data_IF_829536668863
#
_entry.id   IF_829536668863
#
_cell.length_a   1.000
_cell.length_b   1.000
_cell.length_c   1.000
_cell.angle_alpha   90.00
_cell.angle_beta   90.00
_cell.angle_gamma   90.00
#
_symmetry.space_group_name_H-M   'P 1'
#
loop_
_entity.id
_entity.type
_entity.pdbx_description
1 polymer ?
#
# COMPACT_ATOMS: atom_id res chain seq x y z
N UNK A 1 10.47 21.55 -6.68
CA UNK A 1 9.41 20.09 -7.47
C UNK A 1 8.36 19.81 -6.48
N UNK A 2 7.30 19.69 -7.19
CA UNK A 2 5.73 19.12 -6.74
C UNK A 2 5.64 17.96 -6.42
N UNK A 3 4.87 17.17 -5.28
CA UNK A 3 4.47 15.60 -5.36
C UNK A 3 3.28 15.69 -5.60
N UNK A 4 2.87 14.61 -6.58
CA UNK A 4 1.66 13.99 -6.63
C UNK A 4 1.32 12.90 -6.02
N UNK A 5 0.02 12.42 -5.32
CA UNK A 5 0.35 11.09 -4.22
C UNK A 5 -0.89 10.73 -4.85
N UNK A 6 -0.57 9.17 -5.38
CA UNK A 6 -1.15 8.57 -5.97
C UNK A 6 -2.00 7.15 -4.67
N UNK A 7 -2.88 6.90 -5.05
CA UNK A 7 -3.86 5.64 -4.42
C UNK A 7 -4.96 5.25 -5.16
N UNK A 8 -4.79 4.07 -4.93
CA UNK A 8 -6.31 3.74 -5.12
C UNK A 8 -7.18 3.05 -3.71
N UNK A 9 -8.70 3.37 -3.77
CA UNK A 9 -9.38 3.28 -2.76
C UNK A 9 -9.88 2.61 -2.31
N UNK A 10 -10.31 1.59 -1.51
CA UNK A 10 -11.09 0.51 -0.89
C UNK A 10 -11.71 0.73 0.35
N UNK A 11 -12.84 1.95 0.47
CA UNK A 11 -13.40 1.75 1.99
C UNK A 11 -12.73 1.40 3.19
N UNK A 12 -11.57 2.67 3.22
CA UNK A 12 -10.76 2.60 4.17
C UNK A 12 -10.52 3.84 5.10
N UNK A 13 -11.19 4.56 5.21
CA UNK A 13 -11.27 5.91 6.19
C UNK A 13 -10.51 6.70 7.10
N UNK A 14 -10.41 5.60 7.89
CA UNK A 14 -9.64 5.30 8.78
C UNK A 14 -8.21 6.28 8.52
N UNK A 15 -7.66 5.19 7.79
CA UNK A 15 -6.33 5.07 6.80
C UNK A 15 -6.39 6.57 6.31
N UNK A 16 -7.56 6.79 4.91
CA UNK A 16 -7.35 7.79 4.44
C UNK A 16 -6.95 9.15 5.11
N UNK A 17 -8.06 9.46 6.38
CA UNK A 17 -7.90 10.17 7.65
C UNK A 17 -6.33 10.74 7.51
N UNK A 18 -5.44 9.29 8.36
CA UNK A 18 -4.32 9.49 8.78
C UNK A 18 -3.27 9.96 7.59
N UNK A 19 -3.73 9.24 6.51
CA UNK A 19 -2.80 9.84 4.88
C UNK A 19 -2.64 11.19 4.78
N UNK A 20 -4.03 12.00 4.66
CA UNK A 20 -4.34 13.25 4.15
C UNK A 20 -3.92 14.10 5.32
N UNK A 21 -3.33 13.82 6.57
CA UNK A 21 -3.47 14.70 7.44
C UNK A 21 -1.92 14.58 7.53
N UNK A 22 -1.13 13.42 7.41
CA UNK A 22 0.06 13.15 7.47
C UNK A 22 1.38 13.82 6.30
N UNK A 23 0.18 13.73 5.25
CA UNK A 23 1.07 14.22 4.11
C UNK A 23 0.68 15.88 3.58
N UNK A 24 -0.47 16.11 4.00
CA UNK A 24 -0.94 17.58 3.08
C UNK A 24 0.12 18.83 3.05
N UNK A 25 0.86 18.69 4.08
CA UNK A 25 2.18 19.85 3.70
C UNK A 25 3.14 19.83 2.82
N UNK A 26 3.47 18.19 2.37
CA UNK A 26 4.22 18.11 1.31
C UNK A 26 3.63 17.65 -0.06
N UNK A 27 2.12 17.60 0.28
CA UNK A 27 1.88 16.98 -1.43
C UNK A 27 0.68 18.42 -1.95
N UNK A 28 1.18 18.27 -3.32
CA UNK A 28 0.11 19.29 -4.29
C UNK A 28 -1.18 18.51 -4.42
N UNK A 29 -1.22 17.56 -4.66
CA UNK A 29 -2.38 17.08 -5.03
C UNK A 29 -2.83 15.75 -4.65
N UNK A 30 -3.63 14.79 -3.99
CA UNK A 30 -4.29 13.72 -3.74
C UNK A 30 -4.89 13.21 -4.90
N UNK A 31 -3.97 12.22 -5.31
CA UNK A 31 -5.19 11.18 -6.48
C UNK A 31 -5.49 9.99 -6.15
N UNK A 32 -7.22 10.14 -5.73
CA UNK A 32 -7.40 9.25 -5.82
C UNK A 32 -8.46 8.35 -6.63
N UNK A 33 -8.34 7.20 -6.88
CA UNK A 33 -8.74 6.58 -7.49
C UNK A 33 -9.42 5.50 -7.20
N UNK A 34 -11.25 5.56 -7.43
CA UNK A 34 -12.02 4.15 -6.66
C UNK A 34 -12.97 3.93 -7.99
N UNK A 35 -13.06 2.79 -8.69
CA UNK A 35 -13.46 1.74 -9.58
C UNK A 35 -14.99 1.21 -9.01
N UNK A 36 -16.09 1.22 -10.03
CA UNK A 36 -16.83 0.69 -9.79
C UNK A 36 -17.17 -0.97 -10.46
N UNK A 37 -15.96 -1.73 -10.59
CA UNK A 37 -15.98 -2.63 -10.67
C UNK A 37 -15.03 -2.95 -9.29
N UNK A 38 -14.64 -4.57 -8.64
CA UNK A 38 -13.74 -4.85 -7.84
C UNK A 38 -12.86 -5.32 -8.96
N UNK A 39 -11.71 -5.46 -8.27
CA UNK A 39 -10.39 -6.62 -8.92
C UNK A 39 -10.95 -8.43 -9.37
N UNK A 40 -12.08 -8.70 -8.79
CA UNK A 40 -12.79 -10.24 -8.85
C UNK A 40 -13.96 -9.44 -10.28
N UNK A 41 -14.09 -8.33 -10.61
CA UNK A 41 -14.98 -8.01 -11.40
C UNK A 41 -16.59 -7.67 -11.20
N UNK A 42 -17.12 -7.96 -9.52
CA UNK A 42 -18.26 -7.43 -9.06
C UNK A 42 -18.72 -6.40 -8.85
N UNK A 43 -19.23 -5.85 -9.62
CA UNK A 43 -20.22 -4.73 -9.37
C UNK A 43 -20.02 -3.88 -8.21
N UNK A 44 -19.05 -2.80 -8.14
CA UNK A 44 -19.83 -1.95 -6.64
C UNK A 44 -19.74 -0.55 -6.88
N UNK A 45 -20.30 -0.11 -5.29
CA UNK A 45 -20.82 1.15 -5.27
C UNK A 45 -19.27 2.09 -5.08
N UNK A 46 -19.28 3.48 -5.39
CA UNK A 46 -18.39 4.71 -5.04
C UNK A 46 -18.27 5.20 -3.64
N UNK A 47 -17.54 4.40 -2.89
CA UNK A 47 -17.20 5.08 -0.99
C UNK A 47 -17.03 6.30 -0.99
N UNK A 48 -15.75 6.30 -1.76
CA UNK A 48 -14.80 7.90 -1.29
C UNK A 48 -15.87 9.02 -1.80
N UNK A 49 -15.91 9.72 -0.78
CA UNK A 49 -16.27 11.51 -0.72
C UNK A 49 -15.20 12.62 -0.13
N UNK A 50 -14.95 13.35 -1.39
CA UNK A 50 -14.15 14.37 -1.49
C UNK A 50 -14.44 15.42 0.08
N UNK A 51 -16.07 15.72 0.19
CA UNK A 51 -16.63 16.44 0.83
C UNK A 51 -16.47 15.96 2.63
N UNK A 52 -16.03 14.69 2.78
CA UNK A 52 -16.13 14.32 4.15
C UNK A 52 -14.34 14.63 4.83
N UNK A 53 -13.83 15.30 3.59
CA UNK A 53 -12.19 15.71 3.75
C UNK A 53 -12.19 17.43 3.59
N UNK A 54 -12.96 18.54 4.27
CA UNK A 54 -12.60 19.59 3.61
C UNK A 54 -11.68 20.49 3.71
N UNK A 55 -10.60 19.97 4.44
CA UNK A 55 -9.47 20.64 4.80
C UNK A 55 -8.53 20.39 2.96
N UNK A 56 -8.84 18.99 2.76
CA UNK A 56 -8.21 18.64 1.73
C UNK A 56 -8.88 18.85 0.32
N UNK A 57 -9.81 19.59 0.12
CA UNK A 57 -10.75 19.49 -0.38
C UNK A 57 -10.03 19.75 -2.37
N UNK A 58 -9.72 20.90 -1.73
CA UNK A 58 -8.96 21.41 -3.00
C UNK A 58 -8.23 21.18 -3.23
N UNK A 59 -6.97 20.23 -3.00
CA UNK A 59 -6.13 18.93 -3.34
C UNK A 59 -6.29 18.15 -3.45
N UNK A 60 -7.69 17.12 -3.23
CA UNK A 60 -8.28 16.03 -3.44
C UNK A 60 -8.65 16.05 -5.19
N UNK A 61 -8.22 15.45 -5.64
CA UNK A 61 -8.66 14.66 -7.45
C UNK A 61 -9.03 13.53 -7.46
N UNK A 62 -10.44 13.36 -7.15
CA UNK A 62 -11.37 11.84 -7.25
C UNK A 62 -11.21 11.68 -8.62
N UNK A 63 -10.76 10.13 -9.11
CA UNK A 63 -11.18 9.48 -10.18
C UNK A 63 -11.80 8.28 -10.16
N UNK A 64 -12.72 8.46 -10.75
CA UNK A 64 -14.00 7.39 -11.31
C UNK A 64 -13.71 6.81 -11.82
N UNK A 65 -13.34 4.80 -12.10
CA UNK A 65 -13.69 4.06 -13.31
C UNK A 65 -14.41 3.59 -13.16
N UNK A 66 -15.56 3.87 -14.35
CA UNK A 66 -16.98 3.39 -14.32
C UNK A 66 -17.13 2.52 -15.38
N UNK A 67 -16.00 1.69 -16.18
CA UNK A 67 -15.85 0.90 -16.88
C UNK A 67 -14.86 -0.29 -16.74
N UNK A 68 -15.24 -1.51 -17.51
CA UNK A 68 -14.43 -2.95 -17.19
C UNK A 68 -13.10 -2.27 -18.53
N UNK A 69 -12.08 -2.59 -18.12
CA UNK A 69 -11.08 -2.79 -19.13
C UNK A 69 -11.04 -3.50 -20.89
N UNK A 70 -10.93 -2.59 -21.84
CA UNK A 70 -11.54 -3.29 -22.94
C UNK A 70 -10.76 -4.74 -23.79
N UNK A 71 -10.11 -5.30 -22.58
CA UNK A 71 -9.43 -6.45 -22.99
C UNK A 71 -10.02 -7.51 -21.84
N UNK A 72 -10.71 -7.45 -21.70
CA UNK A 72 -11.92 -8.20 -20.54
C UNK A 72 -11.87 -10.00 -21.12
N UNK A 73 -11.75 -10.72 -20.23
CA UNK A 73 -11.16 -12.46 -21.22
C UNK A 73 -12.35 -13.11 -20.90
N UNK A 74 -13.23 -13.77 -22.01
CA UNK A 74 -14.21 -14.53 -21.36
C UNK A 74 -13.76 -15.76 -20.88
N UNK A 75 -14.47 -16.24 -20.37
CA UNK A 75 -14.45 -17.45 -19.27
C UNK A 75 -14.80 -18.80 -19.37
N UNK A 76 -16.13 -18.24 -20.28
CA UNK A 76 -16.24 -19.84 -21.40
C UNK A 76 -15.88 -20.81 -21.84
N UNK A 77 -14.61 -20.37 -22.58
CA UNK A 77 -13.79 -21.53 -23.45
C UNK A 77 -12.54 -21.59 -22.91
N UNK A 78 -11.83 -21.31 -20.83
CA UNK A 78 -10.93 -21.20 -20.74
C UNK A 78 -10.33 -21.41 -19.56
N UNK A 79 -9.22 -21.88 -19.02
CA UNK A 79 -9.45 -22.35 -17.43
C UNK A 79 -9.31 -20.89 -16.76
N UNK A 80 -10.79 -21.17 -15.90
CA UNK A 80 -11.92 -20.18 -15.02
C UNK A 80 -10.50 -19.26 -14.51
N UNK A 81 -9.29 -20.05 -13.44
CA UNK A 81 -8.76 -19.59 -12.97
C UNK A 81 -7.47 -18.91 -13.14
N UNK A 82 -7.31 -18.84 -14.06
CA UNK A 82 -6.16 -18.09 -14.58
C UNK A 82 -6.80 -16.68 -15.36
N UNK A 83 -8.03 -17.07 -16.49
CA UNK A 83 -8.72 -16.35 -16.95
C UNK A 83 -9.30 -14.54 -15.58
N UNK A 84 -9.51 -15.41 -14.64
CA UNK A 84 -9.74 -14.55 -13.18
C UNK A 84 -8.71 -13.80 -13.01
N UNK A 85 -7.47 -14.52 -12.73
CA UNK A 85 -5.84 -13.90 -12.28
C UNK A 85 -5.92 -12.63 -13.81
N UNK A 86 -6.16 -12.72 -14.68
CA UNK A 86 -5.83 -11.81 -15.68
C UNK A 86 -6.62 -11.05 -15.92
N UNK A 87 -7.67 -10.99 -15.54
CA UNK A 87 -8.99 -9.67 -15.93
C UNK A 87 -8.65 -8.68 -13.96
N UNK A 88 -8.56 -9.48 -13.17
CA UNK A 88 -8.29 -8.95 -12.11
C UNK A 88 -7.02 -7.81 -12.47
N UNK A 89 -5.59 -8.62 -13.08
CA UNK A 89 -4.64 -7.47 -13.47
C UNK A 89 -5.05 -6.50 -14.28
N UNK A 90 -5.88 -6.53 -15.20
CA UNK A 90 -6.25 -5.48 -16.32
C UNK A 90 -7.22 -4.65 -15.23
N UNK A 91 -7.88 -4.67 -14.47
CA UNK A 91 -8.87 -3.67 -14.15
C UNK A 91 -7.69 -3.26 -12.76
N UNK A 92 -6.39 -3.78 -12.31
CA UNK A 92 -6.10 -2.93 -11.62
C UNK A 92 -4.96 -2.31 -12.74
N UNK A 93 -4.43 -2.44 -13.54
CA UNK A 93 -3.77 -2.04 -14.29
C UNK A 93 -4.30 -0.60 -14.73
N UNK A 94 -5.71 -0.59 -15.12
CA UNK A 94 -6.39 0.41 -15.72
C UNK A 94 -6.62 1.56 -14.44
N UNK A 95 -7.36 0.90 -13.14
CA UNK A 95 -7.04 2.09 -12.31
C UNK A 95 -5.71 2.88 -12.16
N UNK A 96 -4.72 1.78 -12.02
CA UNK A 96 -3.78 2.90 -12.31
C UNK A 96 -2.90 4.12 -13.54
N UNK A 97 -3.48 3.53 -14.96
CA UNK A 97 -3.45 4.10 -16.15
C UNK A 97 -4.06 5.63 -15.84
N UNK A 98 -5.46 5.31 -15.31
CA UNK A 98 -6.53 6.06 -14.74
C UNK A 98 -5.77 7.70 -13.54
N UNK A 99 -5.18 7.02 -12.68
CA UNK A 99 -3.94 7.45 -12.02
C UNK A 99 -3.26 8.25 -12.30
N UNK A 100 -2.34 7.90 -13.36
CA UNK A 100 -1.31 8.91 -14.03
C UNK A 100 -1.69 9.64 -15.07
N UNK A 101 -2.67 9.53 -15.76
CA UNK A 101 -3.28 10.51 -16.82
C UNK A 101 -4.41 11.79 -16.20
N UNK A 102 -4.80 11.65 -14.33
CA UNK A 102 -5.29 12.65 -13.76
C UNK A 102 -4.18 13.09 -12.95
N UNK A 103 -2.75 12.64 -13.23
CA UNK A 103 -1.18 13.69 -13.01
C UNK A 103 -0.83 14.53 -14.14
N UNK A 104 -2.12 14.69 -15.06
CA UNK A 104 -1.57 15.68 -16.08
C UNK A 104 -1.80 16.75 -15.72
N UNK A 105 -1.78 17.95 -15.24
CA UNK A 105 -0.83 19.13 -14.27
C UNK A 105 0.45 19.06 -13.83
N UNK A 106 0.99 17.61 -13.48
CA UNK A 106 2.30 17.83 -13.32
C UNK A 106 3.35 17.97 -14.13
N UNK A 107 4.20 18.99 -13.70
CA UNK A 107 5.60 19.30 -14.69
C UNK A 107 6.58 18.15 -14.84
N UNK A 108 7.34 18.09 -15.72
CA UNK A 108 8.35 16.84 -16.39
C UNK A 108 8.92 16.78 -14.58
N UNK A 109 9.49 17.83 -13.73
CA UNK A 109 10.84 17.28 -13.06
C UNK A 109 9.41 16.84 -11.50
N UNK A 110 8.03 17.16 -12.04
CA UNK A 110 7.36 16.73 -10.68
C UNK A 110 7.19 15.41 -10.28
N UNK A 111 7.24 14.95 -8.77
CA UNK A 111 7.44 13.57 -8.79
C UNK A 111 6.22 12.92 -8.62
N UNK A 112 5.74 11.91 -9.27
CA UNK A 112 4.39 11.10 -8.97
C UNK A 112 4.42 10.06 -7.96
N UNK A 113 4.25 10.25 -6.82
CA UNK A 113 4.29 8.71 -5.54
C UNK A 113 3.25 7.93 -6.01
N UNK A 114 3.08 6.46 -5.70
CA UNK A 114 2.01 5.58 -6.01
C UNK A 114 2.74 4.66 -4.53
N UNK A 115 1.11 4.16 -3.79
CA UNK A 115 1.28 3.48 -2.67
C UNK A 115 0.13 2.36 -2.28
N UNK A 116 0.02 1.43 -1.88
CA UNK A 116 -1.33 1.15 -1.19
C UNK A 116 -1.76 2.04 -0.16
N UNK A 117 -3.19 2.77 -0.12
CA UNK A 117 -3.81 3.05 0.68
C UNK A 117 -3.03 3.40 2.27
N UNK A 118 -2.64 2.28 2.84
CA UNK A 118 -2.14 1.79 4.15
C UNK A 118 -0.76 1.88 3.76
N UNK A 119 -0.07 2.15 2.89
CA UNK A 119 1.61 2.41 2.54
C UNK A 119 1.76 3.63 2.97
N UNK A 120 2.08 4.82 4.11
CA UNK A 120 2.50 6.07 4.19
C UNK A 120 3.50 6.36 4.04
N UNK A 121 4.00 6.99 3.51
CA UNK A 121 5.30 7.53 2.93
C UNK A 121 6.50 8.75 4.24
N UNK A 122 7.05 8.69 5.15
CA UNK A 122 7.56 9.64 5.51
C UNK A 122 8.64 10.68 4.58
N UNK A 123 7.49 11.80 4.73
CA UNK A 123 8.02 12.98 3.86
C UNK A 123 8.74 13.84 4.72
N UNK A 124 9.20 13.66 6.09
CA UNK A 124 9.55 14.84 7.11
C UNK A 124 11.23 15.07 7.21
N UNK A 125 11.93 14.39 6.77
CA UNK A 125 13.23 14.33 6.45
C UNK A 125 13.86 14.60 4.78
N UNK A 126 12.94 14.35 3.98
CA UNK A 126 13.05 14.76 2.35
C UNK A 126 13.33 15.62 1.95
N UNK A 127 14.27 16.37 1.58
CA UNK A 127 15.04 16.96 0.58
C UNK A 127 14.34 16.63 -0.79
N UNK A 128 13.52 16.75 -1.55
CA UNK A 128 13.46 16.19 -2.62
C UNK A 128 13.54 17.00 -3.53
N UNK A 129 14.15 18.47 -3.46
CA UNK A 129 14.94 18.80 -4.75
C UNK A 129 16.40 18.59 -4.44
N UNK A 130 17.02 17.95 -3.31
CA UNK A 130 18.02 17.97 -3.52
C UNK A 130 18.57 16.37 -4.21
N UNK A 131 17.51 16.15 -4.58
CA UNK A 131 17.21 13.92 -5.04
C UNK A 131 17.58 13.84 -6.98
N UNK A 132 18.45 13.46 -7.12
CA UNK A 132 18.81 13.76 -8.36
C UNK A 132 18.04 11.97 -9.19
N UNK A 133 17.84 11.43 -8.15
CA UNK A 133 17.38 9.98 -8.66
C UNK A 133 16.24 9.73 -9.59
N UNK A 134 15.83 9.24 -10.65
CA UNK A 134 15.08 8.54 -11.16
C UNK A 134 13.55 8.12 -10.63
N UNK A 135 14.35 7.44 -10.11
CA UNK A 135 13.07 6.36 -8.87
C UNK A 135 13.81 6.56 -7.35
N UNK A 136 12.21 6.45 -6.91
CA UNK A 136 12.76 6.67 -4.95
C UNK A 136 11.90 5.40 -4.66
N UNK A 137 12.00 3.99 -3.96
CA UNK A 137 11.56 3.40 -3.17
C UNK A 137 11.58 3.66 -1.47
N UNK A 138 10.44 3.68 -0.94
CA UNK A 138 10.53 4.02 0.49
C UNK A 138 10.29 2.75 1.61
N UNK A 139 11.71 2.68 2.25
CA UNK A 139 11.45 1.42 3.18
C UNK A 139 10.75 1.65 4.35
N UNK A 140 9.55 1.06 4.72
CA UNK A 140 8.54 1.36 5.30
C UNK A 140 8.56 0.38 6.81
N UNK A 141 8.39 0.65 7.98
CA UNK A 141 7.72 -0.09 8.98
C UNK A 141 6.76 -0.80 8.52
N UNK A 142 6.47 -2.48 9.43
CA UNK A 142 5.19 -3.11 8.74
C UNK A 142 4.49 -3.38 10.16
N UNK A 143 3.35 -2.32 10.38
CA UNK A 143 2.33 -2.71 11.13
C UNK A 143 1.59 -3.19 11.29
N UNK A 144 0.70 -4.08 12.14
CA UNK A 144 -0.77 -5.13 12.32
C UNK A 144 -0.96 -4.21 12.92
N UNK A 145 -2.76 -4.76 12.72
CA UNK A 145 -3.96 -4.40 14.16
C UNK A 145 -4.10 -3.00 14.38
N UNK A 146 -2.56 -2.73 14.98
CA UNK A 146 -2.45 -1.43 15.60
C UNK A 146 -1.69 -0.39 15.10
N UNK A 147 -1.39 0.89 14.97
CA UNK A 147 -0.21 1.71 14.84
C UNK A 147 1.04 1.51 15.06
N UNK A 148 1.12 0.93 16.24
CA UNK A 148 2.30 0.83 17.13
C UNK A 148 2.83 -0.61 17.24
N UNK A 149 1.68 -2.15 16.65
CA UNK A 149 2.30 -3.17 16.36
C UNK A 149 3.05 -3.56 15.70
N UNK A 150 4.40 -3.54 15.69
CA UNK A 150 5.25 -3.59 14.53
C UNK A 150 5.65 -5.02 14.58
N UNK A 151 5.15 -5.56 13.02
CA UNK A 151 6.66 -6.92 12.72
C UNK A 151 7.77 -6.47 12.24
N UNK A 152 8.90 -7.06 13.16
CA UNK A 152 10.41 -6.26 12.73
C UNK A 152 10.99 -7.31 11.72
N UNK A 153 10.47 -8.57 11.38
CA UNK A 153 10.96 -9.80 10.62
C UNK A 153 11.69 -9.01 9.28
N UNK A 154 10.62 -7.71 9.02
CA UNK A 154 10.54 -7.34 7.29
C UNK A 154 10.46 -6.18 7.64
N UNK A 155 10.99 -5.74 6.27
CA UNK A 155 11.03 -4.17 5.96
C UNK A 155 10.23 -3.84 4.86
N UNK A 156 9.35 -3.51 4.56
CA UNK A 156 7.97 -3.37 3.61
C UNK A 156 8.31 -1.98 2.30
N UNK A 157 8.56 -2.31 0.73
CA UNK A 157 9.18 -1.46 0.29
C UNK A 157 7.73 -1.07 -0.77
N UNK A 158 6.78 -0.85 -0.17
CA UNK A 158 5.30 -0.23 -0.58
C UNK A 158 5.44 0.99 -1.64
N UNK A 159 5.50 2.00 -0.67
CA UNK A 159 5.36 3.49 -1.49
C UNK A 159 6.91 3.59 -2.70
N UNK A 160 6.60 4.23 -3.63
CA UNK A 160 7.22 4.49 -4.73
C UNK A 160 7.16 5.97 -5.72
N UNK A 161 8.14 6.57 -5.81
CA UNK A 161 8.45 7.79 -6.70
C UNK A 161 8.86 7.90 -8.26
N UNK A 162 8.81 8.70 -8.93
CA UNK A 162 9.11 8.79 -10.22
C UNK A 162 8.71 10.12 -10.84
N UNK A 163 10.21 10.54 -11.23
CA UNK A 163 9.32 11.90 -11.69
C UNK A 163 8.75 11.78 -13.02
N UNK A 164 8.02 12.87 -13.34
CA UNK A 164 6.41 12.50 -14.36
C UNK A 164 7.65 12.24 -15.79
N UNK A 165 8.54 13.10 -16.07
CA UNK A 165 9.64 12.72 -17.48
C UNK A 165 9.81 11.53 -17.74
N UNK A 166 9.08 10.54 -16.53
CA UNK A 166 10.24 8.96 -15.98
C UNK A 166 9.59 7.79 -16.33
N UNK A 167 7.73 8.69 -15.82
CA UNK A 167 7.25 7.75 -15.51
C UNK A 167 6.46 6.88 -17.06
N UNK A 168 6.05 5.38 -17.02
CA UNK A 168 5.51 4.73 -18.00
C UNK A 168 4.57 4.42 -17.62
N UNK A 169 4.02 3.78 -16.47
CA UNK A 169 3.07 3.28 -15.97
C UNK A 169 3.62 2.99 -14.84
N UNK A 170 2.65 2.46 -13.76
CA UNK A 170 2.61 2.38 -12.25
C UNK A 170 2.56 0.83 -12.14
N UNK A 171 2.16 -0.20 -12.79
CA UNK A 171 2.38 -1.42 -12.97
C UNK A 171 3.93 -1.59 -13.19
N UNK A 172 4.33 -0.87 -14.40
CA UNK A 172 6.11 -1.12 -14.07
C UNK A 172 6.83 -0.27 -12.92
N UNK A 173 6.65 0.67 -12.36
CA UNK A 173 6.57 1.03 -11.32
C UNK A 173 7.12 -0.02 -9.95
N UNK A 174 5.96 -0.37 -9.98
CA UNK A 174 5.59 -1.63 -8.51
C UNK A 174 6.46 -2.74 -8.93
N UNK A 175 6.74 -3.04 -10.57
CA UNK A 175 7.90 -4.07 -10.55
C UNK A 175 9.30 -3.67 -10.31
N UNK A 176 9.83 -2.75 -9.80
CA UNK A 176 10.93 -2.49 -9.50
C UNK A 176 11.37 -2.73 -8.65
N UNK A 177 12.28 -3.47 -7.76
CA UNK A 177 12.87 -4.00 -7.23
C UNK A 177 14.00 -3.11 -6.30
N UNK A 178 13.83 -3.60 -4.92
CA UNK A 178 14.67 -2.62 -3.98
C UNK A 178 16.06 -3.30 -4.13
N UNK A 179 17.10 -3.20 -5.30
CA UNK A 179 17.95 -3.76 -5.45
C UNK A 179 19.09 -2.44 -5.76
N UNK A 180 20.04 -2.17 -5.41
CA UNK A 180 21.54 -1.49 -6.19
C UNK A 180 22.22 -2.81 -6.86
N UNK A 181 22.46 -2.98 -8.21
CA UNK A 181 23.30 -3.77 -8.55
C UNK A 181 24.77 -2.81 -8.47
N UNK A 182 25.85 -2.83 -8.15
CA UNK A 182 27.49 -2.37 -8.46
C UNK A 182 27.78 -1.86 -10.24
N UNK A 183 27.85 -1.02 -10.11
CA UNK A 183 28.38 -0.63 -11.55
C UNK A 183 29.37 -1.54 -12.32
N UNK A 184 30.02 -2.80 -12.05
CA UNK A 184 31.23 -3.78 -12.42
C UNK A 184 30.76 -5.17 -12.75
N UNK A 185 29.18 -5.59 -12.17
CA UNK A 185 28.43 -6.72 -12.64
C UNK A 185 28.26 -7.07 -14.43
N UNK A 186 28.82 -7.72 -14.92
CA UNK A 186 29.20 -7.73 -16.36
C UNK A 186 28.41 -8.47 -17.15
N UNK A 187 27.99 -9.64 -16.05
CA UNK A 187 26.57 -10.74 -16.00
C UNK A 187 25.48 -9.88 -16.24
N UNK A 188 25.22 -8.31 -16.22
CA UNK A 188 23.86 -7.69 -15.69
C UNK A 188 23.60 -6.63 -17.21
N UNK A 189 24.68 -7.25 -18.35
CA UNK A 189 24.62 -5.97 -19.49
C UNK A 189 23.40 -6.15 -20.34
N UNK A 190 22.94 -7.86 -20.25
CA UNK A 190 21.16 -7.84 -20.96
C UNK A 190 20.44 -7.69 -20.33
N UNK A 191 20.21 -7.55 -18.77
CA UNK A 191 18.72 -6.72 -18.30
C UNK A 191 18.98 -5.22 -18.55
N UNK A 192 17.64 -4.93 -18.72
CA UNK A 192 17.09 -3.14 -18.73
C UNK A 192 17.62 -2.84 -17.67
N UNK A 193 17.20 -3.85 -16.44
CA UNK A 193 17.10 -2.91 -15.22
C UNK A 193 18.54 -2.94 -14.55
N UNK A 194 19.61 -2.71 -14.42
CA UNK A 194 20.93 -2.78 -14.47
C UNK A 194 21.55 -0.77 -14.22
N UNK A 195 20.74 -0.21 -14.53
CA UNK A 195 21.09 1.33 -14.40
C UNK A 195 19.92 2.15 -13.93
N UNK A 196 18.47 1.44 -13.14
CA UNK A 196 17.73 2.20 -12.48
C UNK A 196 18.21 3.21 -11.90
N UNK A 197 18.56 4.56 -11.95
CA UNK A 197 18.90 5.18 -10.93
C UNK A 197 18.34 5.49 -9.63
N UNK A 198 18.41 4.74 -8.81
CA UNK A 198 17.26 4.45 -7.63
C UNK A 198 17.88 5.00 -6.61
N UNK A 199 16.66 5.90 -5.85
CA UNK A 199 17.29 5.59 -4.09
C UNK A 199 16.36 5.19 -3.26
N UNK A 200 17.06 4.71 -2.25
CA UNK A 200 16.36 4.06 -1.22
C UNK A 200 16.04 4.66 -0.03
N UNK A 201 15.14 5.01 0.13
CA UNK A 201 14.75 5.90 1.58
C UNK A 201 14.70 5.11 2.26
N UNK A 202 15.43 5.20 3.51
CA UNK A 202 15.84 4.57 4.84
C UNK A 202 14.66 5.31 5.89
N UNK A 203 13.77 4.59 6.95
CA UNK A 203 13.00 4.80 7.19
C UNK A 203 11.56 6.07 6.56
N UNK A 204 11.27 5.17 5.44
CA UNK A 204 10.58 5.89 4.65
C UNK A 204 9.37 5.93 4.85
N UNK A 205 8.92 5.54 6.14
CA UNK A 205 6.96 5.74 6.01
C UNK A 205 6.82 4.29 7.13
N UNK A 206 5.37 4.40 6.99
CA UNK A 206 4.77 3.28 7.53
C UNK A 206 3.53 2.27 6.86
N UNK A 207 3.48 0.93 7.24
CA UNK A 207 2.46 0.20 6.27
C UNK A 207 1.79 -0.22 7.46
N UNK A 208 0.34 0.36 7.19
CA UNK A 208 -0.57 -0.10 8.11
C UNK A 208 -1.68 -1.22 7.82
N UNK A 209 -1.10 -2.31 7.96
CA UNK A 209 -1.63 -3.29 7.18
C UNK A 209 -2.93 -4.34 8.57
N UNK A 210 -4.27 -4.42 8.01
CA UNK A 210 -5.14 -4.83 9.37
C UNK A 210 -5.37 -3.75 10.30
N UNK A 211 -5.90 -2.83 10.27
CA UNK A 211 -6.49 -1.86 10.69
C UNK A 211 -7.89 -2.10 10.79
N UNK A 212 -8.22 -2.81 11.17
CA UNK A 212 -9.77 -3.28 10.96
C UNK A 212 -10.51 -3.91 12.38
N UNK A 213 -11.29 -4.01 13.22
CA UNK A 213 -11.94 -5.06 14.31
C UNK A 213 -12.11 -6.26 13.98
N UNK A 214 -12.14 -6.91 14.88
CA UNK A 214 -11.66 -8.18 14.55
C UNK A 214 -12.93 -8.60 13.64
N UNK A 215 -14.23 -8.72 13.64
CA UNK A 215 -15.18 -8.87 12.62
C UNK A 215 -14.93 -8.70 11.09
N UNK A 216 -14.65 -7.44 10.85
CA UNK A 216 -14.02 -7.02 9.36
C UNK A 216 -12.98 -7.85 8.78
N UNK A 217 -11.81 -7.95 9.89
CA UNK A 217 -10.62 -8.86 9.71
C UNK A 217 -11.15 -10.33 9.27
N UNK A 218 -11.87 -10.24 9.93
CA UNK A 218 -12.63 -11.97 9.55
C UNK A 218 -13.29 -11.61 8.31
N UNK A 219 -14.15 -10.91 8.21
CA UNK A 219 -14.96 -10.88 6.69
C UNK A 219 -14.00 -10.69 5.63
N UNK A 220 -13.20 -9.69 5.58
CA UNK A 220 -12.00 -9.11 4.80
C UNK A 220 -11.19 -10.42 4.27
N UNK A 221 -10.67 -11.41 5.25
CA UNK A 221 -10.20 -12.94 4.88
C UNK A 221 -10.92 -13.51 4.62
N UNK A 222 -11.79 -13.68 4.67
CA UNK A 222 -13.15 -14.54 3.48
C UNK A 222 -13.60 -14.00 2.35
N UNK A 223 -12.43 -13.08 2.30
CA UNK A 223 -12.93 -12.61 0.91
C UNK A 223 -11.22 -11.93 -0.04
N UNK A 224 -10.35 -12.45 0.35
CA UNK A 224 -8.86 -12.57 0.24
C UNK A 224 -8.43 -12.84 -1.22
N UNK A 225 -7.81 -12.54 -2.13
CA UNK A 225 -7.30 -13.49 -2.61
C UNK A 225 -6.51 -14.90 -2.63
N UNK A 226 -6.44 -15.15 -1.23
CA UNK A 226 -5.82 -16.60 -0.49
C UNK A 226 -7.34 -17.06 0.03
N UNK A 227 -8.93 -16.89 -0.33
CA UNK A 227 -10.11 -17.44 0.07
C UNK A 227 -9.82 -19.20 0.77
N UNK A 228 -9.40 -19.97 -0.88
CA UNK A 228 -8.76 -21.37 -0.89
C UNK A 228 -8.11 -21.63 0.92
N UNK A 229 -7.07 -20.83 0.83
CA UNK A 229 -5.87 -21.06 1.85
C UNK A 229 -7.12 -21.11 3.40
N UNK A 230 -7.54 -20.06 3.27
CA UNK A 230 -8.30 -19.38 4.80
C UNK A 230 -9.48 -20.40 4.91
N UNK A 231 -10.68 -20.80 4.05
CA UNK A 231 -11.32 -22.00 4.14
C UNK A 231 -11.20 -23.37 4.91
N UNK A 232 -9.57 -23.90 4.35
CA UNK A 232 -8.78 -24.72 5.20
C UNK A 232 -8.48 -25.09 6.42
N UNK A 233 -8.57 -23.19 7.21
CA UNK A 233 -8.03 -23.30 8.35
C UNK A 233 -9.28 -23.13 9.70
N UNK A 234 -10.60 -23.75 9.28
CA UNK A 234 -11.47 -23.01 10.01
C UNK A 234 -11.31 -22.05 11.13
N UNK A 235 -10.82 -21.14 10.44
CA UNK A 235 -10.56 -19.42 10.96
C UNK A 235 -11.96 -19.15 11.56
N UNK A 236 -12.39 -18.78 12.73
CA UNK A 236 -13.23 -18.13 13.54
C UNK A 236 -13.14 -16.58 13.92
N UNK A 237 -14.09 -15.59 13.86
CA UNK A 237 -13.75 -14.14 14.44
C UNK A 237 -13.12 -14.34 15.66
N UNK A 238 -12.98 -15.19 16.95
CA UNK A 238 -12.21 -15.61 18.39
C UNK A 238 -10.98 -15.78 17.97
N UNK A 239 -10.58 -16.40 16.63
CA UNK A 239 -9.10 -16.46 16.68
C UNK A 239 -8.78 -15.36 16.03
N UNK A 240 -9.27 -14.53 15.11
CA UNK A 240 -8.71 -13.11 14.87
C UNK A 240 -8.48 -12.50 16.12
N UNK A 241 -9.65 -12.04 17.18
CA UNK A 241 -9.37 -11.02 18.40
C UNK A 241 -7.87 -11.92 19.24
N UNK A 242 -7.65 -13.43 19.44
CA UNK A 242 -6.84 -14.09 19.85
C UNK A 242 -5.60 -13.62 19.76
N UNK A 243 -5.38 -13.56 18.40
CA UNK A 243 -4.04 -12.90 16.99
C UNK A 243 -3.97 -11.63 17.98
N UNK A 244 -5.10 -10.68 18.24
CA UNK A 244 -4.73 -9.30 18.16
C UNK A 244 -4.26 -9.12 19.44
N UNK A 245 -5.35 -9.66 20.23
CA UNK A 245 -4.68 -9.61 21.59
C UNK A 245 -3.39 -10.14 22.06
N UNK A 246 -3.38 -11.45 21.77
CA UNK A 246 -1.74 -12.05 21.91
C UNK A 246 -0.64 -11.77 20.73
N UNK A 247 -0.65 -10.84 20.74
CA UNK A 247 -0.26 -9.71 19.13
C UNK A 247 0.82 -10.44 18.53
N UNK A 248 0.24 -11.24 17.39
CA UNK A 248 0.92 -12.36 16.89
C UNK A 248 0.09 -12.23 15.28
N UNK A 249 1.04 -12.82 14.31
CA UNK A 249 0.22 -12.89 12.81
C UNK A 249 0.69 -14.71 12.66
N UNK A 250 -0.15 -15.24 11.76
CA UNK A 250 0.76 -16.58 11.49
C UNK A 250 0.71 -16.24 10.24
N UNK A 251 1.11 -15.75 9.41
CA UNK A 251 1.50 -15.38 7.86
C UNK A 251 3.22 -15.30 8.01
N UNK A 252 4.29 -16.23 7.38
CA UNK A 252 5.46 -15.83 7.00
C UNK A 252 5.39 -15.02 5.96
N UNK A 253 5.81 -13.73 6.10
CA UNK A 253 6.56 -12.97 4.55
C UNK A 253 7.51 -13.33 3.90
N UNK A 254 8.97 -13.88 4.72
CA UNK A 254 9.62 -14.70 4.21
C UNK A 254 9.82 -15.84 3.41
N UNK A 255 8.75 -16.53 3.65
CA UNK A 255 8.57 -17.75 3.05
C UNK A 255 8.21 -17.98 1.77
N UNK A 256 8.76 -18.63 0.55
CA UNK A 256 7.92 -18.68 -0.83
C UNK A 256 6.85 -18.89 -0.95
N UNK A 257 6.33 -18.56 -2.24
CA UNK A 257 4.63 -18.45 -2.49
C UNK A 257 4.33 -19.67 -2.82
N UNK A 258 5.03 -20.76 -2.88
CA UNK A 258 4.68 -22.14 -2.88
C UNK A 258 4.99 -23.25 -2.10
N UNK A 259 5.22 -22.44 -0.65
CA UNK A 259 6.20 -23.45 0.56
C UNK A 259 4.90 -23.68 1.18
N UNK A 260 4.42 -24.76 1.67
CA UNK A 260 3.45 -25.05 2.80
C UNK A 260 3.97 -24.79 4.11
N UNK A 261 4.59 -24.37 4.29
CA UNK A 261 4.96 -23.56 5.67
C UNK A 261 4.73 -22.40 5.93
N UNK A 262 3.95 -21.33 4.90
CA UNK A 262 3.79 -19.89 4.76
C UNK A 262 2.94 -19.52 6.02
N UNK A 263 2.00 -20.55 6.42
CA UNK A 263 0.79 -20.85 7.62
C UNK A 263 1.59 -21.54 8.65
N UNK A 264 1.23 -21.57 10.13
CA UNK A 264 1.09 -22.20 10.96
C UNK A 264 2.46 -21.77 11.86
N UNK A 265 2.79 -20.90 11.87
CA UNK A 265 4.33 -20.26 12.90
C UNK A 265 3.03 -18.71 13.29
N UNK A 266 3.58 -18.71 14.96
CA UNK A 266 2.95 -17.79 15.46
C UNK A 266 4.40 -16.38 15.59
N UNK A 267 4.56 -15.30 14.71
CA UNK A 267 5.28 -14.69 14.66
C UNK A 267 5.23 -13.42 16.14
N UNK A 268 5.52 -13.35 16.90
CA UNK A 268 4.98 -11.75 17.99
C UNK A 268 5.18 -10.88 17.47
N UNK A 269 4.41 -10.09 17.57
CA UNK A 269 4.54 -8.55 17.10
C UNK A 269 4.86 -7.56 18.42
N UNK A 270 6.10 -6.37 17.82
CA UNK A 270 6.18 -5.64 19.16
C UNK A 270 5.56 -4.77 19.42
N UNK A 271 4.80 -3.85 20.29
CA UNK A 271 4.72 -2.16 20.86
C UNK A 271 5.70 -1.89 20.93
N UNK A 272 5.81 -0.66 20.51
CA UNK A 272 6.97 0.28 19.92
C UNK A 272 6.07 2.07 20.41
N UNK A 273 7.08 1.77 21.05
CA UNK A 273 6.98 3.95 21.26
C UNK A 273 6.51 4.59 20.84
N UNK A 274 5.22 5.06 20.69
CA UNK A 274 4.69 5.89 19.60
C UNK A 274 4.75 7.32 19.37
N UNK A 275 5.45 8.19 20.14
CA UNK A 275 6.12 9.34 20.11
C UNK A 275 7.63 9.54 19.02
N UNK A 276 8.10 8.05 19.50
CA UNK A 276 9.40 8.28 18.58
C UNK A 276 9.42 7.26 17.49
N UNK A 277 8.51 6.65 16.56
CA UNK A 277 8.03 5.57 15.59
C UNK A 277 7.16 6.07 14.69
N UNK A 278 5.96 6.69 15.50
CA UNK A 278 4.37 7.36 14.46
C UNK A 278 4.94 8.61 13.76
N UNK A 279 4.02 8.81 12.70
CA UNK A 279 4.03 10.26 12.03
C UNK A 279 3.56 11.45 13.45
N UNK A 280 3.99 12.41 13.10
CA UNK A 280 3.94 13.24 14.40
C UNK A 280 2.50 13.58 14.40
N UNK A 281 1.90 13.65 12.85
CA UNK A 281 0.40 13.59 13.47
C UNK A 281 -0.19 12.50 14.50
N UNK A 282 -0.22 11.65 14.21
CA UNK A 282 -0.41 10.15 15.32
C UNK A 282 0.12 10.54 16.68
N UNK A 283 0.89 10.92 16.67
CA UNK A 283 1.54 11.14 18.11
C UNK A 283 1.28 12.57 18.90
N UNK A 284 0.18 13.57 18.14
CA UNK A 284 -0.01 14.37 18.46
C UNK A 284 -1.29 14.44 18.57
N UNK A 285 -2.19 13.17 18.28
CA UNK A 285 -3.51 12.98 18.38
C UNK A 285 -4.03 11.40 19.00
N UNK A 286 -3.01 11.23 19.32
CA UNK A 286 -3.10 10.12 20.12
C UNK A 286 -4.25 9.81 20.79
N UNK A 287 -4.93 10.68 21.93
CA UNK A 287 -6.39 10.18 21.88
C UNK A 287 -7.95 9.91 21.43
N UNK A 288 -7.91 10.58 19.71
CA UNK A 288 -8.34 10.45 19.14
C UNK A 288 -8.18 9.08 18.16
N UNK A 289 -7.13 8.78 18.26
CA UNK A 289 -6.71 7.33 17.98
C UNK A 289 -6.55 5.84 19.16
N UNK A 290 -7.22 6.12 20.16
CA UNK A 290 -6.73 5.54 21.07
C UNK A 290 -6.59 3.92 21.10
N UNK A 291 -8.24 3.73 20.09
CA UNK A 291 -8.51 2.72 20.11
C UNK A 291 -7.34 1.66 19.22
N UNK A 292 -6.74 2.36 18.51
CA UNK A 292 -6.33 1.91 17.20
C UNK A 292 -4.38 1.97 17.84
N UNK A 293 -4.00 2.12 19.04
CA UNK A 293 -2.82 1.94 19.56
C UNK A 293 -3.10 0.95 20.98
N UNK A 294 -1.76 0.61 20.68
CA UNK A 294 -1.64 -0.98 21.77
C UNK A 294 -0.58 0.30 23.04
N UNK A 295 -1.45 0.22 24.14
CA UNK A 295 -0.09 0.56 25.11
C UNK A 295 0.21 0.17 26.31
N UNK A 296 0.23 -1.29 26.00
CA UNK A 296 0.80 -2.48 27.06
C UNK A 296 2.20 -2.45 26.42
N UNK A 297 3.32 -2.11 26.86
CA UNK A 297 4.46 -2.00 26.93
C UNK A 297 4.83 -2.90 27.36
N UNK A 298 4.47 -4.19 28.01
CA UNK A 298 4.65 -4.96 28.87
C UNK A 298 6.20 -6.17 28.44
N UNK A 299 6.59 -5.93 27.20
CA UNK A 299 7.70 -6.58 26.35
C UNK A 299 8.96 -5.64 25.55
N UNK A 300 8.74 -4.48 26.47
CA UNK A 300 10.17 -3.71 26.16
C UNK A 300 11.23 -3.86 26.51
#
# INVERSE_FOLDING_TARGET
MKIFDCTTYFNEPLIMDVRFNVLDKYIEKFIIVESTYSHSGTKKGINFDKNLYPKFKNKIKHVIVDKEPDNIIDVANNNEEIVKRMNSIFRIEQQRNEAVKACDNAAEEDYIFYSDNDEIPNLEKLDINKIKSKFLIFEQKLFYYKFNLLNDRILWYGTKGVKKKNMKSISELRHIKPKKYPFYRIDTFFFKNKFINLKIIKNGGWHFTQLKNPKDLYEKSKNDENHSEFDKLNINVDDVKNRIENKFVEYDHLADSGSNFKHGHKFKLKSIDIKSNMPIYLAENIEKYKDWFDFDFKNI
#
